data_IF_501706283997
#
_entry.id   IF_501706283997
#
_cell.length_a   1.000
_cell.length_b   1.000
_cell.length_c   1.000
_cell.angle_alpha   90.00
_cell.angle_beta   90.00
_cell.angle_gamma   90.00
#
_symmetry.space_group_name_H-M   'P 1'
#
loop_
_entity.id
_entity.type
_entity.pdbx_description
1 polymer ?
#
# COMPACT_ATOMS: atom_id res chain seq x y z
N UNK A 1 -7.36 17.57 -19.37
CA UNK A 1 -6.66 15.90 -19.32
C UNK A 1 -5.51 15.49 -18.34
N UNK A 2 -5.79 15.72 -17.56
CA UNK A 2 -5.07 15.22 -16.52
C UNK A 2 -3.40 14.36 -16.99
N UNK A 3 -2.41 14.67 -16.66
CA UNK A 3 -1.16 14.09 -17.08
C UNK A 3 -0.99 13.21 -16.19
N UNK A 4 -1.55 11.77 -15.97
CA UNK A 4 -1.43 10.76 -14.91
C UNK A 4 -0.13 10.15 -14.83
N UNK A 5 1.07 10.87 -14.09
CA UNK A 5 2.32 9.70 -13.72
C UNK A 5 1.21 8.64 -13.00
N UNK A 6 1.84 7.27 -13.65
CA UNK A 6 1.60 6.27 -12.93
C UNK A 6 2.25 5.49 -12.11
N UNK A 7 2.60 6.18 -10.69
CA UNK A 7 3.47 5.58 -10.21
C UNK A 7 2.66 4.89 -9.19
N UNK A 8 2.24 3.29 -9.55
CA UNK A 8 2.11 2.68 -8.35
C UNK A 8 3.32 1.96 -7.72
N UNK A 9 3.12 1.80 -6.70
CA UNK A 9 4.19 1.01 -5.43
C UNK A 9 3.58 -0.33 -4.46
N UNK A 10 4.67 -1.19 -4.92
CA UNK A 10 5.21 -1.99 -4.33
C UNK A 10 5.47 -2.33 -3.29
N UNK A 11 5.25 -2.70 -1.85
CA UNK A 11 5.54 -2.29 -0.59
C UNK A 11 5.95 -3.36 0.41
N UNK A 12 6.97 -3.79 1.22
CA UNK A 12 6.78 -4.99 2.39
C UNK A 12 6.90 -4.39 2.94
N UNK A 13 5.69 -4.53 4.07
CA UNK A 13 5.64 -4.08 5.64
C UNK A 13 6.46 -5.41 6.59
N UNK A 14 7.64 -5.02 7.09
CA UNK A 14 8.02 -5.41 8.19
C UNK A 14 7.83 -4.91 9.51
N UNK A 15 7.02 -5.80 10.43
CA UNK A 15 6.90 -5.69 11.62
C UNK A 15 8.17 -6.38 12.41
N UNK A 16 9.05 -6.08 13.99
CA UNK A 16 9.42 -7.00 14.96
C UNK A 16 8.92 -6.27 15.88
N UNK A 17 9.23 -7.72 16.65
CA UNK A 17 8.96 -7.60 18.34
C UNK A 17 10.04 -7.54 19.06
N UNK A 18 10.02 -6.36 20.19
CA UNK A 18 11.69 -6.38 20.51
C UNK A 18 10.72 -5.58 21.99
N UNK A 19 11.46 -6.62 23.01
CA UNK A 19 10.93 -5.93 24.41
C UNK A 19 9.43 -5.63 24.80
N UNK A 20 8.52 -6.42 24.39
CA UNK A 20 6.97 -6.67 24.13
C UNK A 20 6.24 -5.33 23.21
N UNK A 21 7.38 -4.48 22.62
CA UNK A 21 6.56 -3.36 21.73
C UNK A 21 7.01 -4.04 20.31
N UNK A 22 5.96 -3.23 19.88
CA UNK A 22 5.78 -3.57 17.91
C UNK A 22 6.65 -2.89 17.62
N UNK A 23 7.26 -2.91 16.52
CA UNK A 23 8.11 -1.89 15.65
C UNK A 23 7.60 -2.13 14.15
N UNK A 24 6.69 -1.36 13.16
CA UNK A 24 6.70 -1.96 11.75
C UNK A 24 7.05 -0.91 11.06
N UNK A 25 7.91 -0.67 10.05
CA UNK A 25 8.17 -0.43 8.62
C UNK A 25 8.09 -0.71 7.31
N UNK A 26 7.45 0.15 6.27
CA UNK A 26 6.79 0.00 5.20
C UNK A 26 7.87 0.54 4.39
N UNK A 27 8.54 -1.11 3.51
CA UNK A 27 9.67 -0.83 2.53
C UNK A 27 9.10 -0.66 1.22
N UNK A 28 9.49 0.44 0.65
CA UNK A 28 9.44 0.64 -1.02
C UNK A 28 10.27 -0.55 -1.49
N UNK A 29 9.57 -1.37 -2.54
CA UNK A 29 10.46 -2.72 -2.83
C UNK A 29 10.23 -2.17 -4.74
N UNK A 30 9.68 -1.59 -5.05
CA UNK A 30 9.33 -1.22 -6.49
C UNK A 30 8.57 -0.22 -6.17
N UNK A 31 8.76 0.83 -7.45
CA UNK A 31 7.79 1.97 -8.10
C UNK A 31 7.53 2.34 -9.20
N UNK A 32 6.84 2.25 -10.18
CA UNK A 32 6.25 2.32 -12.08
C UNK A 32 5.14 2.50 -12.15
N UNK A 33 4.77 1.75 -13.90
CA UNK A 33 3.45 2.20 -14.29
C UNK A 33 3.43 0.34 -14.56
N UNK A 34 3.74 -0.47 -14.58
CA UNK A 34 4.25 -1.34 -15.12
C UNK A 34 2.56 -2.23 -14.57
N UNK A 35 1.95 -3.06 -15.86
CA UNK A 35 0.80 -3.53 -15.40
C UNK A 35 1.11 -5.00 -14.62
N UNK A 36 2.55 -5.59 -14.90
CA UNK A 36 2.76 -6.41 -14.24
C UNK A 36 4.36 -6.62 -13.50
N UNK A 37 4.80 -6.64 -12.35
CA UNK A 37 6.17 -6.60 -11.60
C UNK A 37 6.38 -8.08 -11.00
N UNK A 38 7.47 -8.58 -11.24
CA UNK A 38 7.84 -9.67 -10.35
C UNK A 38 9.09 -8.94 -9.49
N UNK A 39 9.42 -9.05 -8.47
CA UNK A 39 10.80 -8.35 -7.28
C UNK A 39 11.07 -9.29 -6.34
N UNK A 40 12.09 -9.59 -6.29
CA UNK A 40 12.59 -10.33 -5.09
C UNK A 40 13.04 -9.35 -3.95
N UNK A 41 12.73 -9.59 -3.09
CA UNK A 41 13.08 -8.55 -1.70
C UNK A 41 13.85 -9.69 -0.41
N UNK A 42 15.10 -9.07 -0.15
CA UNK A 42 15.65 -9.73 1.03
C UNK A 42 15.45 -8.55 2.37
N UNK A 43 15.00 -9.44 3.80
CA UNK A 43 15.71 -8.80 4.96
C UNK A 43 16.74 -8.75 5.02
N UNK A 44 17.92 -7.84 4.62
CA UNK A 44 19.14 -7.69 5.31
C UNK A 44 19.60 -7.75 6.62
N UNK A 45 18.16 -6.92 7.53
CA UNK A 45 18.26 -6.69 8.89
C UNK A 45 17.23 -8.23 9.46
N UNK A 46 17.39 -8.90 9.45
CA UNK A 46 16.33 -10.11 9.79
C UNK A 46 17.42 -11.17 11.06
N UNK A 47 16.51 -10.70 12.20
CA UNK A 47 17.05 -11.27 13.26
C UNK A 47 16.22 -12.69 13.62
N UNK A 48 16.85 -14.03 13.40
CA UNK A 48 15.68 -15.01 14.25
C UNK A 48 15.92 -15.30 15.83
N UNK A 49 16.05 -14.59 16.48
CA UNK A 49 15.78 -13.95 17.87
C UNK A 49 15.25 -12.96 18.16
N UNK A 50 14.30 -12.31 17.58
CA UNK A 50 13.30 -11.22 17.51
C UNK A 50 12.01 -11.78 16.49
N UNK A 51 10.69 -12.43 16.89
CA UNK A 51 9.62 -11.86 16.45
C UNK A 51 9.37 -11.40 15.51
N UNK A 52 9.10 -12.05 13.93
CA UNK A 52 9.09 -10.88 12.69
C UNK A 52 8.22 -11.39 12.46
N UNK A 53 7.36 -10.53 11.47
CA UNK A 53 6.53 -10.83 10.32
C UNK A 53 6.58 -10.03 9.06
N UNK A 54 6.10 -10.72 7.87
CA UNK A 54 5.83 -9.20 6.39
C UNK A 54 4.84 -9.85 5.78
N UNK A 55 4.37 -8.73 5.10
CA UNK A 55 3.26 -8.71 4.19
C UNK A 55 3.29 -7.57 2.88
N UNK A 56 3.62 -8.49 1.92
CA UNK A 56 3.53 -7.38 0.41
C UNK A 56 2.07 -6.35 0.33
N UNK A 57 2.27 -5.63 0.36
CA UNK A 57 1.58 -4.39 0.08
C UNK A 57 1.44 -3.58 -1.52
N UNK A 58 0.34 -3.77 -2.25
CA UNK A 58 0.30 -2.81 -3.28
C UNK A 58 -0.69 -1.62 -3.47
N UNK A 59 0.27 -0.54 -3.67
CA UNK A 59 -0.61 1.11 -4.09
C UNK A 59 -0.77 1.55 -5.23
N UNK A 60 -2.08 1.36 -5.19
CA UNK A 60 -2.26 2.33 -6.55
C UNK A 60 -1.64 3.81 -7.07
N UNK A 61 -1.67 4.13 -7.86
CA UNK A 61 -1.81 5.41 -8.26
C UNK A 61 -3.36 6.07 -7.49
N UNK A 62 -3.24 7.87 -7.55
CA UNK A 62 -4.34 8.46 -7.14
C UNK A 62 -5.58 8.10 -7.83
N UNK A 63 -6.77 7.86 -7.53
CA UNK A 63 -8.15 7.13 -8.40
C UNK A 63 -9.06 8.39 -8.12
N UNK A 64 -9.95 8.89 -8.82
CA UNK A 64 -11.45 9.13 -8.69
C UNK A 64 -12.02 8.42 -7.58
N UNK A 65 -13.28 8.55 -6.59
CA UNK A 65 -13.88 7.49 -6.26
C UNK A 65 -14.90 6.92 -6.72
N UNK A 66 -15.67 6.54 -6.37
CA UNK A 66 -16.95 5.94 -6.70
C UNK A 66 -17.95 6.88 -6.79
N UNK A 67 -17.71 7.61 -5.58
CA UNK A 67 -18.73 8.77 -5.47
C UNK A 67 -18.79 9.70 -6.70
N UNK A 68 -17.38 10.06 -6.42
CA UNK A 68 -17.34 11.54 -6.84
C UNK A 68 -17.29 11.18 -8.89
N UNK A 69 -17.34 9.76 -9.28
CA UNK A 69 -17.53 9.41 -10.77
C UNK A 69 -19.19 9.70 -10.54
N UNK A 70 -19.88 9.38 -9.55
CA UNK A 70 -21.26 9.10 -9.77
C UNK A 70 -21.97 10.58 -9.77
N UNK A 71 -21.42 11.00 -9.22
CA UNK A 71 -21.90 12.98 -8.64
C UNK A 71 -21.50 13.63 -9.92
N UNK A 72 -20.22 13.23 -10.80
CA UNK A 72 -20.16 13.78 -12.17
C UNK A 72 -20.91 13.42 -13.14
N UNK A 73 -21.33 12.05 -13.39
CA UNK A 73 -21.95 11.45 -13.83
C UNK A 73 -23.75 12.23 -13.69
N UNK A 74 -24.36 12.63 -12.73
CA UNK A 74 -25.38 12.84 -12.24
C UNK A 74 -25.49 14.35 -12.21
N UNK A 75 -24.31 14.91 -12.25
CA UNK A 75 -24.53 16.80 -12.31
C UNK A 75 -24.63 16.95 -10.94
N UNK A 76 -24.46 16.29 -9.66
CA UNK A 76 -24.86 16.71 -8.16
C UNK A 76 -23.78 17.26 -7.64
N UNK A 77 -22.59 17.23 -8.04
CA UNK A 77 -21.39 17.74 -7.55
C UNK A 77 -21.27 18.93 -6.63
N UNK A 78 -22.01 20.11 -6.61
CA UNK A 78 -22.38 21.19 -5.89
C UNK A 78 -23.33 20.91 -4.46
N UNK A 79 -24.01 19.43 -4.41
CA UNK A 79 -24.49 19.54 -3.36
C UNK A 79 -24.01 18.50 -1.69
N UNK A 80 -22.22 18.30 -2.37
CA UNK A 80 -21.29 17.33 -1.67
C UNK A 80 -19.87 17.97 -1.65
N UNK A 81 -19.89 19.82 -1.80
CA UNK A 81 -18.45 20.59 -1.88
C UNK A 81 -17.42 19.88 -0.87
N UNK A 82 -17.74 19.37 0.25
CA UNK A 82 -16.28 18.78 1.08
C UNK A 82 -16.55 17.27 1.15
N UNK A 83 -16.76 16.05 0.11
CA UNK A 83 -16.49 15.26 -0.18
C UNK A 83 -15.23 15.19 -0.98
N UNK A 84 -14.64 13.76 -0.56
CA UNK A 84 -13.56 13.38 -0.80
C UNK A 84 -13.90 12.95 -2.32
N UNK A 85 -12.96 13.36 -3.49
CA UNK A 85 -12.80 13.14 -4.83
C UNK A 85 -11.49 12.04 -5.30
N UNK A 86 -10.89 11.65 -4.51
CA UNK A 86 -9.99 10.95 -4.84
C UNK A 86 -9.64 9.95 -3.68
N UNK A 87 -8.93 8.87 -3.77
CA UNK A 87 -8.68 8.13 -3.40
C UNK A 87 -7.26 6.94 -3.77
N UNK A 88 -6.41 6.48 -2.88
CA UNK A 88 -5.72 5.45 -2.95
C UNK A 88 -5.71 4.16 -2.52
N UNK A 89 -6.28 3.38 -3.43
CA UNK A 89 -6.79 2.00 -2.59
C UNK A 89 -5.37 1.22 -2.57
N UNK A 90 -5.57 0.33 -2.09
CA UNK A 90 -4.54 -0.32 -1.40
C UNK A 90 -4.71 -2.25 -1.43
N UNK A 91 -3.95 -3.26 -1.87
CA UNK A 91 -3.93 -4.57 -1.84
C UNK A 91 -3.23 -4.90 -0.68
N UNK A 92 -2.73 -5.89 -0.16
CA UNK A 92 -2.30 -6.45 0.98
C UNK A 92 -2.56 -8.23 0.48
N UNK A 93 -1.10 -8.80 1.28
CA UNK A 93 -1.19 -9.93 1.17
C UNK A 93 -1.38 -10.83 2.83
N UNK A 94 -1.53 -12.09 3.24
CA UNK A 94 -1.22 -12.41 4.43
C UNK A 94 -0.07 -12.05 4.82
N UNK A 95 0.16 -12.34 5.84
CA UNK A 95 1.00 -11.95 6.72
C UNK A 95 2.03 -13.26 6.79
N UNK A 96 3.55 -13.72 6.61
CA UNK A 96 4.55 -15.11 6.85
C UNK A 96 5.28 -14.01 8.06
N UNK A 97 5.26 -15.32 9.10
CA UNK A 97 5.38 -15.19 10.46
C UNK A 97 6.93 -15.87 10.46
N UNK A 98 7.43 -15.34 11.58
CA UNK A 98 8.88 -15.59 11.90
C UNK A 98 9.10 -15.89 13.54
N UNK A 99 8.72 -16.97 14.10
CA UNK A 99 9.21 -17.17 15.47
C UNK A 99 10.25 -17.40 16.23
N UNK A 100 11.17 -16.91 16.90
CA UNK A 100 12.53 -17.88 17.37
C UNK A 100 11.98 -19.28 17.99
N UNK A 101 13.30 -20.30 17.93
CA UNK A 101 13.22 -21.20 18.40
C UNK A 101 13.52 -21.54 19.55
#
# INVERSE_FOLDING_TARGET
MLLRKPDQRLECSKGTFTDGKQEQHVIPVWQGDARNVCVVWRDENYDPASPSFWYARVQETESPRWSALMCRRTGRCDEFPDADQMIIERAWSSPIWSMPR
#
